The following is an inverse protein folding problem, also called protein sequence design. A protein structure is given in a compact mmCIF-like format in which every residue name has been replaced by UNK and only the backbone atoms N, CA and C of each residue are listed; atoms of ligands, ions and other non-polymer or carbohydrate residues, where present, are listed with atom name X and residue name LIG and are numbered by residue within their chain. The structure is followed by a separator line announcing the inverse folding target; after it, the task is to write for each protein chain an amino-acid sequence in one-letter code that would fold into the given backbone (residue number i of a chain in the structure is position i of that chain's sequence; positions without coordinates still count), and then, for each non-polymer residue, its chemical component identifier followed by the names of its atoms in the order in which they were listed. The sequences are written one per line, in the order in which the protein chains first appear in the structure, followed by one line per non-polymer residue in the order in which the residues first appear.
data_IF_285580420734
#
_entry.id   IF_285580420734
#
_cell.length_a   1.000
_cell.length_b   1.000
_cell.length_c   1.000
_cell.angle_alpha   90.00
_cell.angle_beta   90.00
_cell.angle_gamma   90.00
#
_symmetry.space_group_name_H-M   'P 1'
#
loop_
_entity.id
_entity.type
_entity.pdbx_description
1 polymer ?
#
# COMPACT_ATOMS: atom_id res chain seq x y z
N UNK A 1 63.48 -18.19 44.33
CA UNK A 1 63.06 -16.58 43.42
C UNK A 1 62.11 -17.49 42.40
N UNK A 2 60.79 -17.91 42.53
CA UNK A 2 59.81 -17.10 42.52
C UNK A 2 59.55 -16.00 41.43
N UNK A 3 58.31 -16.35 40.29
CA UNK A 3 57.11 -17.29 40.45
C UNK A 3 56.90 -16.64 38.68
N UNK A 4 56.18 -17.52 38.09
CA UNK A 4 55.23 -16.78 36.44
C UNK A 4 54.98 -18.22 36.19
N UNK A 5 54.28 -18.92 35.18
CA UNK A 5 52.66 -18.39 35.64
C UNK A 5 52.43 -19.57 34.92
N UNK A 6 50.92 -20.56 35.41
CA UNK A 6 50.09 -21.31 35.29
C UNK A 6 49.37 -20.21 34.77
N UNK A 7 49.52 -19.84 33.44
CA UNK A 7 48.38 -18.88 32.93
C UNK A 7 47.93 -19.59 31.57
N UNK A 8 47.70 -20.60 31.16
CA UNK A 8 47.17 -21.32 29.73
C UNK A 8 45.91 -22.05 29.99
N UNK A 9 44.86 -21.75 31.17
CA UNK A 9 43.87 -22.56 31.42
C UNK A 9 42.68 -21.90 31.92
N UNK A 10 42.41 -20.68 31.87
CA UNK A 10 41.09 -19.79 31.93
C UNK A 10 41.21 -18.10 30.92
N UNK A 11 40.97 -18.63 29.49
CA UNK A 11 40.63 -18.09 28.74
C UNK A 11 38.70 -18.86 28.64
N UNK A 12 38.03 -18.02 28.95
CA UNK A 12 36.66 -18.11 28.62
C UNK A 12 36.64 -18.35 27.04
N UNK A 13 36.70 -19.25 26.58
CA UNK A 13 36.19 -18.31 25.09
C UNK A 13 34.55 -17.99 25.44
N UNK A 14 34.42 -16.87 24.87
CA UNK A 14 33.53 -16.19 24.99
C UNK A 14 33.14 -16.49 23.50
N UNK A 15 32.43 -17.27 23.30
CA UNK A 15 31.57 -17.80 22.01
C UNK A 15 30.78 -16.32 21.85
N UNK A 16 31.41 -15.97 20.89
CA UNK A 16 30.11 -15.04 20.52
C UNK A 16 29.67 -15.86 19.29
N UNK A 17 28.76 -16.52 19.63
CA UNK A 17 27.90 -17.18 19.57
C UNK A 17 26.77 -15.50 19.16
N UNK A 18 26.77 -15.22 17.95
CA UNK A 18 25.82 -14.37 17.53
C UNK A 18 24.77 -15.37 17.38
N UNK A 19 23.40 -14.53 18.23
CA UNK A 19 22.19 -15.32 18.27
C UNK A 19 22.26 -16.08 17.22
N UNK A 20 21.91 -17.57 16.74
CA UNK A 20 22.04 -17.86 15.36
C UNK A 20 20.03 -17.09 15.02
N UNK A 21 20.55 -16.16 13.99
CA UNK A 21 19.15 -15.59 13.89
C UNK A 21 18.52 -16.34 13.00
N UNK A 22 17.59 -16.30 13.25
CA UNK A 22 16.48 -17.69 12.46
C UNK A 22 15.65 -16.93 11.61
N UNK A 23 16.23 -16.78 10.20
CA UNK A 23 15.56 -15.95 9.75
C UNK A 23 14.69 -16.93 8.86
N UNK A 24 13.84 -15.97 8.94
CA UNK A 24 12.15 -16.76 7.65
C UNK A 24 12.55 -16.05 6.82
N UNK A 25 12.87 -17.21 5.77
CA UNK A 25 12.98 -17.25 4.31
C UNK A 25 11.31 -17.35 3.59
N UNK A 26 10.41 -15.79 3.74
CA UNK A 26 8.72 -15.85 2.85
C UNK A 26 9.45 -14.95 2.07
N UNK A 27 8.56 -14.76 1.00
CA UNK A 27 8.63 -14.03 -0.39
C UNK A 27 7.82 -12.79 0.22
N UNK A 28 7.89 -12.33 1.58
CA UNK A 28 7.13 -11.33 2.11
C UNK A 28 7.68 -11.24 3.53
N UNK A 29 7.78 -9.85 4.35
CA UNK A 29 7.96 -9.72 5.76
C UNK A 29 6.57 -9.92 6.32
N UNK A 30 6.45 -8.96 7.69
CA UNK A 30 5.82 -8.96 8.45
C UNK A 30 5.00 -7.69 8.05
N UNK A 31 3.54 -7.33 8.14
CA UNK A 31 2.79 -5.40 7.73
C UNK A 31 3.55 -4.56 8.43
N UNK A 32 4.30 -4.78 9.54
CA UNK A 32 5.09 -3.58 10.48
C UNK A 32 6.42 -3.85 9.61
N UNK A 33 6.99 -4.54 9.33
CA UNK A 33 8.15 -3.70 8.12
C UNK A 33 7.61 -3.47 7.03
N UNK A 34 6.91 -4.20 6.52
CA UNK A 34 6.07 -3.49 5.39
C UNK A 34 6.14 -1.76 5.09
N UNK A 35 5.39 -1.62 6.08
CA UNK A 35 4.77 -0.12 6.72
C UNK A 35 6.27 0.40 7.14
N UNK A 36 7.06 -0.07 7.32
CA UNK A 36 8.41 0.87 7.73
C UNK A 36 9.05 1.02 6.49
N UNK A 37 9.12 0.23 5.70
CA UNK A 37 10.01 0.51 4.33
C UNK A 37 8.95 1.72 3.57
N UNK A 38 7.56 1.16 3.77
CA UNK A 38 6.97 2.19 3.12
C UNK A 38 6.68 3.90 3.08
N UNK A 39 6.92 4.37 4.26
CA UNK A 39 7.50 5.06 4.89
C UNK A 39 8.49 5.81 5.33
N UNK A 40 8.60 6.80 5.50
CA UNK A 40 10.10 7.72 5.80
C UNK A 40 9.60 8.42 7.41
N UNK A 41 10.86 8.28 7.99
CA UNK A 41 10.24 9.72 9.32
C UNK A 41 9.86 11.04 8.92
N UNK A 42 10.33 11.19 7.46
CA UNK A 42 10.18 12.85 7.30
C UNK A 42 8.48 13.06 6.87
N UNK A 43 8.17 11.93 6.66
CA UNK A 43 6.51 12.09 6.31
C UNK A 43 5.63 11.45 7.68
N UNK A 44 6.37 11.45 8.82
CA UNK A 44 5.20 11.42 10.03
C UNK A 44 4.41 12.36 10.24
N UNK A 45 4.38 13.71 10.08
CA UNK A 45 3.81 15.04 10.12
C UNK A 45 2.42 14.94 9.07
N UNK A 46 2.44 14.01 8.20
CA UNK A 46 1.58 14.20 7.20
C UNK A 46 0.77 12.78 7.50
N UNK A 47 0.64 11.93 8.39
CA UNK A 47 -0.09 10.95 9.35
C UNK A 47 -1.09 11.88 9.88
N UNK A 48 -0.47 13.06 11.29
CA UNK A 48 -1.52 14.15 11.73
C UNK A 48 -2.62 14.69 11.22
N UNK A 49 -1.65 15.02 9.58
CA UNK A 49 -2.45 15.86 8.38
C UNK A 49 -3.46 15.02 7.66
N UNK A 50 -3.25 14.10 7.72
CA UNK A 50 -4.23 13.02 6.93
C UNK A 50 -5.59 12.67 7.88
N UNK A 51 -5.23 12.60 9.18
CA UNK A 51 -6.25 12.41 10.53
C UNK A 51 -7.13 14.13 10.40
N UNK A 52 -6.17 15.16 10.08
CA UNK A 52 -7.39 16.13 10.21
C UNK A 52 -8.06 16.62 8.80
N UNK A 53 -7.66 16.29 7.97
CA UNK A 53 -8.52 16.33 6.82
C UNK A 53 -9.49 15.28 6.86
N UNK A 54 -9.48 13.98 7.23
CA UNK A 54 -10.63 12.68 7.49
C UNK A 54 -11.51 13.41 9.01
N UNK A 55 -11.45 14.35 10.00
CA UNK A 55 -11.94 14.82 10.75
C UNK A 55 -13.08 15.56 10.68
N UNK A 56 -11.82 16.80 9.90
CA UNK A 56 -13.08 17.80 9.05
C UNK A 56 -14.10 17.56 8.52
N UNK A 57 -14.13 16.87 7.54
CA UNK A 57 -14.80 16.16 6.83
C UNK A 57 -15.73 15.25 7.42
N UNK A 58 -15.77 14.20 7.93
CA UNK A 58 -16.51 13.54 8.50
C UNK A 58 -16.95 14.25 9.62
N UNK A 59 -16.78 14.86 10.50
CA UNK A 59 -17.61 16.04 11.69
C UNK A 59 -18.20 16.92 10.34
N UNK A 60 -18.36 17.18 9.14
CA UNK A 60 -19.55 18.00 8.79
C UNK A 60 -20.53 17.57 8.12
N UNK A 61 -20.54 15.94 8.21
CA UNK A 61 -21.38 15.27 7.17
C UNK A 61 -22.82 14.61 8.65
N UNK A 62 -22.37 15.35 9.63
CA UNK A 62 -24.15 14.84 10.58
C UNK A 62 -23.43 14.18 10.92
N UNK A 63 -22.62 12.92 11.37
CA UNK A 63 -22.06 12.06 12.89
C UNK A 63 -21.49 12.74 13.80
N UNK A 64 -21.96 13.92 13.96
CA UNK A 64 -21.11 14.67 15.22
C UNK A 64 -21.53 13.79 16.53
N UNK A 65 -20.51 13.08 17.03
CA UNK A 65 -19.33 12.84 17.98
C UNK A 65 -19.58 11.07 18.04
N UNK A 66 -19.92 10.47 16.69
CA UNK A 66 -19.13 9.07 16.85
C UNK A 66 -17.82 9.06 16.08
N UNK A 67 -17.15 7.59 16.54
CA UNK A 67 -16.35 7.19 15.38
C UNK A 67 -16.60 6.13 14.67
N UNK A 68 -15.28 6.50 13.51
CA UNK A 68 -15.73 5.33 12.50
C UNK A 68 -15.87 4.47 12.97
N UNK A 69 -15.12 3.79 13.94
CA UNK A 69 -15.26 2.52 14.83
C UNK A 69 -16.54 1.74 15.29
N UNK A 70 -17.40 3.09 15.76
CA UNK A 70 -19.13 2.54 16.14
C UNK A 70 -20.01 2.71 14.89
N UNK A 71 -19.31 2.92 13.43
CA UNK A 71 -20.39 2.65 12.51
C UNK A 71 -20.20 1.40 11.74
N UNK A 72 -21.25 1.13 11.81
CA UNK A 72 -22.03 -0.32 10.94
C UNK A 72 -21.35 0.02 9.44
N UNK A 73 -21.17 -1.57 8.84
CA UNK A 73 -20.03 -1.34 7.55
C UNK A 73 -21.07 -0.54 6.51
N UNK A 74 -22.65 -0.44 6.60
CA UNK A 74 -23.61 0.37 5.48
C UNK A 74 -23.51 1.51 5.68
N UNK A 75 -23.18 2.02 7.03
CA UNK A 75 -22.62 3.45 7.57
C UNK A 75 -21.19 3.91 6.52
N UNK A 76 -20.35 2.89 6.65
CA UNK A 76 -18.73 3.47 6.29
C UNK A 76 -19.04 3.36 4.91
N UNK A 77 -19.50 1.79 4.13
CA UNK A 77 -19.80 2.41 2.71
C UNK A 77 -20.56 3.59 1.93
N UNK A 78 -21.46 3.84 2.92
CA UNK A 78 -22.02 5.33 2.10
C UNK A 78 -20.93 6.68 2.57
N UNK A 79 -20.21 6.37 3.68
CA UNK A 79 -19.22 7.59 3.88
C UNK A 79 -17.96 7.40 2.47
N UNK A 80 -17.61 6.43 2.42
CA UNK A 80 -16.77 5.85 1.62
C UNK A 80 -17.30 6.32 0.52
N UNK A 81 -18.62 6.21 -0.53
CA UNK A 81 -18.97 7.20 -1.38
C UNK A 81 -19.09 7.84 -1.65
N UNK A 82 -19.39 8.47 -0.36
CA UNK A 82 -18.87 10.35 -0.93
C UNK A 82 -17.69 10.31 -0.71
N UNK A 83 -16.75 10.02 -0.21
CA UNK A 83 -15.46 10.48 -0.42
C UNK A 83 -14.76 10.05 -1.81
N UNK A 84 -15.68 8.69 -2.56
CA UNK A 84 -15.45 8.47 -4.00
C UNK A 84 -15.69 9.60 -4.76
N UNK A 85 -16.86 10.08 -4.62
CA UNK A 85 -17.57 11.35 -4.92
C UNK A 85 -16.82 12.78 -5.19
N UNK A 86 -16.58 13.06 -3.86
CA UNK A 86 -15.67 14.00 -3.99
C UNK A 86 -14.25 13.81 -4.50
N UNK A 87 -14.07 12.34 -4.67
CA UNK A 87 -12.50 12.21 -5.78
C UNK A 87 -12.39 12.94 -7.47
N UNK A 88 -13.82 13.11 -7.41
CA UNK A 88 -14.26 13.67 -8.62
C UNK A 88 -14.00 15.38 -9.29
N UNK A 89 -13.75 15.61 -8.11
CA UNK A 89 -13.53 17.21 -8.69
C UNK A 89 -12.25 17.81 -9.08
N UNK A 90 -12.14 18.83 -9.47
CA UNK A 90 -11.38 19.54 -10.49
C UNK A 90 -10.43 20.40 -9.85
N UNK A 91 -10.80 20.17 -8.70
CA UNK A 91 -9.97 21.81 -7.81
C UNK A 91 -9.07 20.15 -7.04
N UNK A 92 -7.38 20.47 -7.50
CA UNK A 92 -6.40 19.57 -7.26
C UNK A 92 -6.28 19.55 -5.32
N UNK A 93 -6.58 20.63 -5.18
CA UNK A 93 -6.08 20.78 -3.36
C UNK A 93 -7.31 20.43 -2.96
N UNK A 94 -8.67 20.22 -3.15
CA UNK A 94 -9.75 19.95 -2.44
C UNK A 94 -9.74 18.24 -2.66
N UNK A 95 -8.79 17.88 -3.91
CA UNK A 95 -9.03 16.31 -4.39
C UNK A 95 -7.74 15.51 -3.75
N UNK A 96 -6.46 16.10 -3.25
CA UNK A 96 -5.72 15.72 -2.05
C UNK A 96 -6.00 15.83 -0.92
N UNK A 97 -6.96 16.59 -0.36
CA UNK A 97 -7.79 16.76 0.42
C UNK A 97 -8.28 15.06 1.01
N UNK A 98 -9.44 15.15 -0.18
CA UNK A 98 -10.08 13.95 0.15
C UNK A 98 -9.13 12.00 -0.16
N UNK A 99 -8.31 12.52 -1.28
CA UNK A 99 -7.08 11.40 -1.01
C UNK A 99 -6.49 11.06 0.08
N UNK A 100 -6.26 12.03 0.94
CA UNK A 100 -5.89 12.04 2.49
C UNK A 100 -6.42 11.21 3.50
N UNK A 101 -7.76 12.01 3.43
CA UNK A 101 -8.89 11.52 4.31
C UNK A 101 -9.26 9.73 3.95
N UNK A 102 -9.05 9.33 2.61
CA UNK A 102 -8.79 8.10 2.08
C UNK A 102 -7.77 7.27 2.73
N UNK A 103 -6.60 8.18 2.41
CA UNK A 103 -5.16 7.25 3.51
C UNK A 103 -5.44 7.68 4.71
N UNK A 104 -5.98 8.36 5.15
CA UNK A 104 -5.64 7.99 6.99
C UNK A 104 -7.09 6.50 7.11
N UNK A 105 -7.87 6.63 6.71
CA UNK A 105 -8.59 5.01 6.90
C UNK A 105 -7.97 4.13 6.40
N UNK A 106 -7.25 3.78 5.04
CA UNK A 106 -6.20 2.78 4.78
C UNK A 106 -5.28 2.80 5.80
N UNK A 107 -4.60 3.74 6.57
CA UNK A 107 -3.60 3.76 7.52
C UNK A 107 -4.24 3.15 9.37
N UNK A 108 -5.59 2.77 9.18
CA UNK A 108 -6.42 1.86 10.04
C UNK A 108 -6.83 3.07 11.35
N UNK A 109 -7.06 3.91 10.38
CA UNK A 109 -7.85 5.19 11.92
C UNK A 109 -7.11 5.21 13.19
N UNK A 110 -5.56 5.56 13.38
CA UNK A 110 -5.07 5.10 14.47
C UNK A 110 -5.15 5.73 15.59
N UNK A 111 -5.50 7.47 15.44
CA UNK A 111 -6.05 7.85 16.64
C UNK A 111 -7.31 7.16 17.62
N UNK A 112 -8.18 6.85 16.77
CA UNK A 112 -9.67 5.90 17.70
C UNK A 112 -8.98 4.42 17.79
N UNK A 113 -7.74 3.98 17.82
CA UNK A 113 -7.59 2.87 18.26
C UNK A 113 -6.75 2.73 19.44
N UNK A 114 -7.03 1.71 20.61
CA UNK A 114 -6.03 1.92 21.87
C UNK A 114 -4.33 1.46 21.95
N UNK A 115 -4.75 0.10 20.68
CA UNK A 115 -3.29 -0.87 20.13
C UNK A 115 -3.25 -0.99 19.06
N UNK A 116 -1.70 -1.43 18.39
CA UNK A 116 -1.15 -1.77 17.41
C UNK A 116 -1.93 -2.86 16.58
N UNK A 117 -2.15 -3.66 17.16
CA UNK A 117 -3.00 -4.77 16.67
C UNK A 117 -4.36 -4.25 15.96
N UNK A 118 -5.37 -3.39 16.64
CA UNK A 118 -6.03 -2.81 16.57
C UNK A 118 -6.28 -1.67 15.23
N UNK A 119 -5.34 -1.23 15.54
CA UNK A 119 -4.59 -0.12 14.31
C UNK A 119 -4.32 -1.34 12.75
N UNK A 120 -3.62 -2.51 12.78
CA UNK A 120 -3.72 -3.38 11.75
C UNK A 120 -5.20 -3.48 11.84
N UNK A 121 -6.13 -4.27 12.39
CA UNK A 121 -7.67 -5.02 12.02
C UNK A 121 -8.14 -4.34 11.51
N UNK A 122 -8.40 -2.43 12.20
CA UNK A 122 -9.15 -1.50 11.05
C UNK A 122 -8.45 -1.18 9.77
N UNK A 123 -7.34 -0.83 9.93
CA UNK A 123 -6.68 -1.05 8.25
C UNK A 123 -6.88 -1.80 7.22
N UNK A 124 -7.19 -3.28 7.54
CA UNK A 124 -7.25 -4.43 6.85
C UNK A 124 -8.59 -4.34 6.72
N UNK A 125 -9.39 -4.32 7.33
CA UNK A 125 -11.38 -3.95 6.92
C UNK A 125 -11.49 -2.87 6.56
N UNK A 126 -11.00 -1.77 6.87
CA UNK A 126 -11.16 -0.46 5.97
C UNK A 126 -10.63 -0.70 4.76
N UNK A 127 -9.77 -1.17 4.22
CA UNK A 127 -9.14 -1.82 2.68
C UNK A 127 -10.55 -2.35 2.25
N UNK A 128 -10.46 -3.13 2.90
CA UNK A 128 -11.32 -4.39 1.89
C UNK A 128 -12.64 -3.28 1.98
N UNK A 129 -13.31 -2.20 2.40
CA UNK A 129 -14.12 -1.29 2.14
C UNK A 129 -13.87 -0.78 1.34
N UNK A 130 -12.98 -0.34 1.21
CA UNK A 130 -12.21 0.94 -0.05
C UNK A 130 -12.32 0.20 -1.45
N UNK A 131 -12.01 -1.23 -1.18
CA UNK A 131 -12.11 -2.02 -2.18
C UNK A 131 -13.43 -2.25 -3.33
N UNK A 132 -14.32 -3.00 -1.78
CA UNK A 132 -15.68 -2.83 -2.85
C UNK A 132 -16.35 -2.39 -3.19
N UNK A 133 -16.36 -0.89 -2.77
CA UNK A 133 -16.46 0.64 -3.38
C UNK A 133 -15.41 0.69 -4.54
N UNK A 134 -14.86 0.30 -4.78
CA UNK A 134 -14.06 0.50 -6.29
C UNK A 134 -12.99 1.91 -5.76
N UNK A 135 -12.56 2.36 -5.18
CA UNK A 135 -11.78 3.32 -5.12
C UNK A 135 -10.14 2.86 -5.24
N UNK A 136 -10.11 1.74 -5.59
CA UNK A 136 -8.68 0.98 -6.57
C UNK A 136 -9.07 1.55 -8.09
N UNK A 137 -10.27 1.25 -8.73
CA UNK A 137 -10.41 1.88 -9.62
C UNK A 137 -10.37 3.73 -9.92
N UNK A 138 -10.97 4.51 -9.02
CA UNK A 138 -10.46 6.21 -8.77
C UNK A 138 -9.20 6.18 -8.86
N UNK A 139 -8.59 5.40 -8.09
CA UNK A 139 -6.92 5.80 -7.81
C UNK A 139 -6.51 5.45 -8.81
N UNK A 140 -6.55 4.84 -9.89
CA UNK A 140 -5.80 4.24 -10.90
C UNK A 140 -5.93 5.08 -12.08
N UNK A 141 -7.34 5.99 -12.41
CA UNK A 141 -7.48 6.85 -13.02
C UNK A 141 -6.73 7.93 -12.85
N UNK A 142 -6.95 8.52 -11.39
CA UNK A 142 -6.15 9.48 -11.09
C UNK A 142 -4.48 9.58 -10.98
N UNK A 143 -4.42 8.39 -10.93
CA UNK A 143 -2.58 7.98 -11.22
C UNK A 143 -2.05 7.97 -12.78
N UNK A 144 -3.13 7.73 -13.52
CA UNK A 144 -3.02 7.73 -14.82
C UNK A 144 -2.75 9.32 -15.18
N UNK A 145 -3.54 10.36 -14.99
CA UNK A 145 -4.02 11.72 -14.81
C UNK A 145 -2.86 12.42 -14.51
N UNK A 146 -2.60 11.53 -13.43
CA UNK A 146 -0.99 13.01 -12.80
C UNK A 146 0.36 12.54 -13.70
N UNK A 147 0.31 11.16 -13.63
CA UNK A 147 1.57 10.79 -14.60
C UNK A 147 1.63 11.35 -15.79
N UNK A 148 0.25 11.66 -16.48
CA UNK A 148 0.67 12.91 -17.55
C UNK A 148 0.53 14.04 -17.31
N UNK A 149 -0.53 14.44 -16.69
CA UNK A 149 0.07 15.96 -16.01
C UNK A 149 1.65 16.33 -15.70
N UNK A 150 2.28 15.36 -15.24
CA UNK A 150 3.63 15.41 -14.74
C UNK A 150 4.48 15.94 -16.47
N UNK A 151 3.97 15.14 -17.45
CA UNK A 151 4.80 15.62 -18.81
C UNK A 151 4.30 16.78 -19.21
N UNK A 152 3.19 17.77 -19.48
CA UNK A 152 3.36 18.98 -19.32
C UNK A 152 4.41 20.01 -18.85
N UNK A 153 4.35 19.84 -17.37
CA UNK A 153 5.63 20.25 -16.23
C UNK A 153 6.72 20.43 -16.82
N UNK A 154 7.25 19.29 -17.32
CA UNK A 154 8.43 19.19 -17.78
C UNK A 154 9.04 19.42 -18.68
N UNK A 155 8.42 19.75 -19.95
CA UNK A 155 8.32 20.28 -21.28
C UNK A 155 8.95 21.96 -21.11
N UNK A 156 7.96 22.61 -19.58
CA UNK A 156 8.15 23.82 -19.49
C UNK A 156 9.34 24.86 -18.69
N UNK A 157 10.25 23.72 -18.48
CA UNK A 157 11.30 24.39 -16.99
C UNK A 157 12.43 23.91 -17.90
N UNK A 158 13.30 25.10 -18.72
CA UNK A 158 15.08 25.11 -18.04
C UNK A 158 15.33 25.79 -17.39
N UNK A 159 15.26 25.32 -15.83
CA UNK A 159 15.35 26.19 -14.90
C UNK A 159 16.46 24.77 -14.21
N UNK A 160 17.63 24.92 -13.58
CA UNK A 160 18.04 23.64 -12.57
C UNK A 160 17.78 24.05 -11.28
N UNK A 161 17.05 24.56 -11.03
CA UNK A 161 16.62 24.90 -9.64
C UNK A 161 14.57 24.22 -9.26
N UNK A 162 14.62 23.41 -10.16
CA UNK A 162 12.95 22.78 -9.70
C UNK A 162 13.34 22.14 -8.48
N UNK A 163 12.48 22.64 -7.15
CA UNK A 163 12.81 21.94 -6.09
C UNK A 163 12.74 20.37 -6.35
N UNK A 164 13.49 19.53 -5.73
CA UNK A 164 13.54 17.91 -5.46
C UNK A 164 12.15 17.55 -4.82
N UNK A 165 10.90 18.31 -4.93
CA UNK A 165 9.78 18.44 -4.43
C UNK A 165 8.92 16.89 -5.48
N UNK A 166 9.16 15.76 -4.61
CA UNK A 166 8.04 15.29 -4.99
C UNK A 166 6.51 15.31 -4.90
N UNK A 167 5.83 14.66 -5.76
CA UNK A 167 4.77 15.25 -6.30
C UNK A 167 3.59 14.50 -4.79
N UNK A 168 3.36 15.63 -3.79
CA UNK A 168 2.67 14.96 -2.71
C UNK A 168 1.24 13.91 -3.32
N UNK A 169 1.17 14.10 -4.11
CA UNK A 169 -0.69 13.71 -4.52
C UNK A 169 0.36 12.31 -5.07
N UNK A 170 0.58 12.35 -5.97
CA UNK A 170 1.53 10.55 -6.07
C UNK A 170 2.13 9.97 -4.96
N UNK A 171 2.53 10.69 -3.85
CA UNK A 171 2.69 9.37 -3.11
C UNK A 171 1.67 9.55 -1.86
N UNK A 172 0.53 10.13 -1.86
CA UNK A 172 -0.76 9.85 -1.48
C UNK A 172 -1.25 8.49 -2.11
N UNK A 173 -1.77 8.90 -3.15
CA UNK A 173 -2.18 7.87 -4.66
C UNK A 173 -1.33 6.62 -3.92
N UNK A 174 0.01 6.45 -4.27
CA UNK A 174 1.08 5.93 -4.32
C UNK A 174 0.93 4.45 -3.06
N UNK A 175 0.60 5.58 -1.93
CA UNK A 175 0.61 4.84 -0.21
C UNK A 175 -0.52 4.16 -0.02
N UNK A 176 -1.92 4.98 -0.95
CA UNK A 176 -3.00 4.24 -0.64
C UNK A 176 -2.85 2.88 -1.20
N UNK A 177 -2.66 2.64 -2.71
CA UNK A 177 -2.70 1.91 -3.47
C UNK A 177 -1.53 0.36 -3.12
N UNK A 178 -0.19 1.16 -2.63
CA UNK A 178 0.03 0.10 -2.10
C UNK A 178 -0.18 -0.58 -0.53
N UNK A 179 -1.17 -0.29 0.49
CA UNK A 179 -1.82 -0.49 0.87
C UNK A 179 -2.87 -1.40 1.12
N UNK A 180 -3.42 -0.90 -0.24
CA UNK A 180 -4.54 -2.00 -0.99
C UNK A 180 -4.09 -3.11 -1.71
N UNK A 181 -3.10 -3.16 -2.53
CA UNK A 181 -2.35 -4.21 -2.30
C UNK A 181 -1.47 -5.21 -1.84
N UNK A 182 -1.24 -5.04 -1.23
CA UNK A 182 -0.60 -5.55 0.11
C UNK A 182 -1.43 -6.43 0.64
N UNK A 183 -2.45 -5.98 1.92
CA UNK A 183 -3.71 -6.18 2.67
C UNK A 183 -4.07 -7.21 1.66
N UNK A 184 -4.75 -6.66 0.66
CA UNK A 184 -5.59 -7.68 -0.01
C UNK A 184 -4.46 -9.20 -0.92
N UNK A 185 -3.13 -8.92 -0.69
CA UNK A 185 -2.39 -9.44 -0.96
C UNK A 185 -2.54 -10.68 0.32
N UNK A 186 -2.03 -9.91 1.03
CA UNK A 186 -1.47 -11.48 2.14
C UNK A 186 -3.12 -11.68 3.03
N UNK A 187 -3.08 -13.45 2.78
CA UNK A 187 -4.42 -14.03 3.19
C UNK A 187 -4.04 -14.36 5.05
N UNK A 188 -4.90 -14.68 5.57
CA UNK A 188 -5.16 -14.87 6.89
C UNK A 188 -5.80 -16.27 7.08
N UNK A 189 -5.94 -16.74 8.05
CA UNK A 189 -6.65 -17.77 8.10
C UNK A 189 -7.92 -17.59 8.81
N UNK A 190 -8.26 -15.91 9.33
CA UNK A 190 -9.28 -15.46 9.83
C UNK A 190 -10.32 -14.96 8.91
N UNK A 191 -9.94 -14.90 7.14
CA UNK A 191 -10.54 -13.97 6.25
C UNK A 191 -11.78 -14.87 6.16
N UNK A 192 -12.79 -13.91 6.24
CA UNK A 192 -14.39 -14.11 5.53
C UNK A 192 -14.18 -14.23 4.12
N UNK A 193 -15.18 -15.52 3.65
CA UNK A 193 -15.33 -15.90 2.70
C UNK A 193 -15.72 -14.73 1.32
N UNK A 194 -15.99 -13.29 2.04
CA UNK A 194 -16.19 -12.16 1.23
C UNK A 194 -14.57 -11.62 0.94
N UNK A 195 -14.09 -11.67 1.70
CA UNK A 195 -12.55 -10.98 1.26
C UNK A 195 -12.15 -12.05 0.98
N UNK A 196 -11.78 -13.44 0.75
CA UNK A 196 -11.28 -14.48 -0.21
C UNK A 196 -11.71 -14.30 -1.63
N UNK A 197 -12.93 -14.46 -1.90
CA UNK A 197 -13.53 -14.12 -2.91
C UNK A 197 -12.92 -12.60 -3.16
N UNK A 198 -13.26 -11.60 -2.76
CA UNK A 198 -12.26 -9.69 -3.22
C UNK A 198 -11.12 -10.33 -4.05
N UNK A 199 -10.53 -10.63 -2.66
CA UNK A 199 -9.05 -11.00 -3.20
C UNK A 199 -8.64 -12.18 -4.64
N UNK A 200 -9.55 -12.60 -4.70
CA UNK A 200 -9.02 -13.28 -6.02
C UNK A 200 -9.93 -12.54 -7.24
N UNK A 201 -10.69 -11.89 -6.92
CA UNK A 201 -11.63 -10.80 -8.19
C UNK A 201 -10.19 -9.83 -8.50
N UNK A 202 -9.78 -9.21 -7.15
CA UNK A 202 -8.51 -8.80 -7.31
C UNK A 202 -7.35 -8.96 -8.12
N UNK A 203 -6.61 -10.01 -8.13
CA UNK A 203 -5.75 -10.51 -8.73
C UNK A 203 -6.00 -10.69 -9.98
N UNK A 204 -7.18 -11.09 -10.61
CA UNK A 204 -7.84 -10.90 -12.03
C UNK A 204 -7.22 -9.57 -12.32
N UNK A 205 -8.44 -8.55 -11.46
CA UNK A 205 -8.39 -7.32 -12.34
C UNK A 205 -6.31 -6.81 -12.03
N UNK A 206 -5.76 -6.58 -11.47
CA UNK A 206 -4.66 -6.57 -11.30
C UNK A 206 -3.65 -7.19 -12.64
N UNK A 207 -4.28 -8.47 -13.07
CA UNK A 207 -3.51 -9.38 -14.36
C UNK A 207 -4.35 -8.81 -15.58
N UNK A 208 -5.36 -8.17 -15.35
CA UNK A 208 -5.86 -7.47 -16.46
C UNK A 208 -5.75 -6.76 -16.97
N UNK A 209 -6.14 -6.13 -18.66
CA UNK A 209 -6.01 -4.49 -18.63
C UNK A 209 -7.16 -4.10 -17.95
N UNK A 210 -6.88 -2.89 -17.20
CA UNK A 210 -7.24 -2.16 -16.81
C UNK A 210 -7.92 -0.82 -16.68
N UNK A 211 -7.11 -0.04 -16.89
CA UNK A 211 -7.16 1.26 -17.53
C UNK A 211 -5.94 1.75 -18.59
N UNK A 212 -6.74 2.15 -19.81
CA UNK A 212 -5.90 2.47 -20.76
C UNK A 212 -5.78 1.14 -21.73
N UNK A 213 -6.31 0.06 -21.67
CA UNK A 213 -5.95 -1.20 -21.82
C UNK A 213 -4.65 -2.26 -21.45
N UNK A 214 -3.72 -1.81 -20.45
CA UNK A 214 -2.82 -2.08 -20.00
C UNK A 214 -2.73 -2.66 -18.61
N UNK A 215 -2.13 -3.63 -17.96
CA UNK A 215 -2.13 -4.09 -16.91
C UNK A 215 -1.31 -3.47 -15.54
N UNK A 216 -1.86 -3.30 -14.51
CA UNK A 216 -1.24 -2.24 -13.44
C UNK A 216 0.12 -1.71 -13.00
N UNK A 217 0.97 -3.15 -13.36
CA UNK A 217 2.30 -3.24 -13.30
C UNK A 217 3.24 -2.80 -14.66
N UNK A 218 2.35 -2.32 -15.91
CA UNK A 218 2.62 -1.74 -17.11
C UNK A 218 2.67 -0.09 -16.80
N UNK A 219 1.75 0.04 -15.59
CA UNK A 219 0.96 2.01 -15.37
C UNK A 219 2.71 2.06 -14.85
N UNK A 220 2.55 1.43 -13.64
CA UNK A 220 3.80 1.64 -12.60
C UNK A 220 5.67 1.42 -13.76
N UNK A 221 5.69 0.41 -14.37
CA UNK A 221 6.88 0.61 -15.13
C UNK A 221 6.95 1.32 -16.27
N UNK A 222 5.89 2.31 -16.73
CA UNK A 222 6.08 3.51 -17.73
C UNK A 222 6.63 4.88 -16.65
N UNK A 223 6.18 4.82 -15.25
CA UNK A 223 6.64 5.49 -14.50
C UNK A 223 8.06 5.52 -14.08
N UNK A 224 8.60 4.43 -13.81
CA UNK A 224 9.52 3.87 -13.50
C UNK A 224 10.84 4.39 -15.34
N UNK A 225 10.20 4.21 -16.24
CA UNK A 225 10.69 4.76 -17.75
C UNK A 225 11.06 6.15 -17.65
N UNK A 226 9.72 6.76 -17.67
CA UNK A 226 9.76 8.22 -17.75
C UNK A 226 10.69 8.68 -16.51
N UNK A 227 10.75 8.53 -15.43
CA UNK A 227 11.77 8.47 -14.33
C UNK A 227 13.33 8.82 -15.21
N UNK A 228 13.31 7.10 -15.19
CA UNK A 228 14.85 6.65 -16.14
C UNK A 228 15.19 7.67 -17.22
N UNK A 229 14.27 8.05 -17.55
CA UNK A 229 14.59 9.01 -18.80
C UNK A 229 14.60 10.63 -18.86
N UNK A 230 14.61 11.29 -17.74
CA UNK A 230 14.62 12.68 -16.94
C UNK A 230 13.52 13.42 -17.18
N UNK A 231 12.24 12.48 -18.06
CA UNK A 231 11.33 13.36 -18.37
C UNK A 231 9.96 13.97 -17.02
N UNK A 232 10.43 13.22 -15.86
CA UNK A 232 9.49 13.03 -14.75
C UNK A 232 10.33 12.80 -13.16
N UNK A 233 11.51 13.88 -13.13
CA UNK A 233 12.33 13.69 -11.73
C UNK A 233 11.65 13.78 -10.56
N UNK A 234 11.06 14.29 -10.49
CA UNK A 234 9.33 14.51 -9.23
C UNK A 234 8.99 13.43 -8.70
N UNK A 235 8.93 11.70 -9.47
CA UNK A 235 8.06 11.30 -9.25
C UNK A 235 8.83 10.36 -7.79
N UNK A 236 8.16 9.97 -6.70
CA UNK A 236 8.57 9.22 -5.80
C UNK A 236 8.63 7.84 -5.97
N UNK A 237 9.73 8.01 -6.73
CA UNK A 237 10.66 6.26 -7.07
C UNK A 237 10.37 5.54 -5.98
N UNK A 238 10.94 5.75 -4.86
CA UNK A 238 10.75 4.53 -3.62
C UNK A 238 9.57 3.30 -4.00
N UNK A 239 8.40 4.64 -3.67
CA UNK A 239 6.81 3.87 -3.54
C UNK A 239 6.52 3.27 -4.44
N UNK A 240 6.91 4.09 -6.24
CA UNK A 240 6.71 3.37 -7.20
C UNK A 240 7.57 2.22 -7.35
N UNK A 241 8.07 1.78 -7.05
CA UNK A 241 9.19 0.70 -6.86
C UNK A 241 8.55 -0.10 -6.07
N UNK A 242 8.36 0.16 -4.95
CA UNK A 242 7.33 -0.81 -3.84
C UNK A 242 6.73 -1.56 -4.59
N UNK A 243 5.22 -0.14 -4.59
CA UNK A 243 4.27 -0.95 -5.17
C UNK A 243 4.20 -1.83 -6.72
N UNK A 244 5.15 -1.46 -7.45
CA UNK A 244 5.68 -2.26 -8.69
C UNK A 244 6.29 -4.11 -8.15
N UNK A 245 7.45 -3.80 -7.57
CA UNK A 245 7.54 -5.44 -6.79
C UNK A 245 6.52 -5.72 -6.10
N UNK A 246 5.44 -5.41 -5.42
CA UNK A 246 4.07 -5.78 -4.88
C UNK A 246 3.24 -6.59 -6.06
N UNK A 247 3.06 -5.74 -7.05
CA UNK A 247 1.90 -5.68 -8.02
C UNK A 247 2.16 -7.73 -8.78
N UNK A 248 3.66 -7.27 -8.95
CA UNK A 248 4.65 -8.40 -9.65
C UNK A 248 4.73 -9.79 -8.93
N UNK A 249 4.97 -9.68 -7.30
CA UNK A 249 4.50 -10.65 -6.56
C UNK A 249 2.93 -11.17 -6.89
N UNK A 250 2.02 -10.44 -6.67
CA UNK A 250 0.59 -11.05 -6.73
C UNK A 250 0.53 -11.67 -7.91
N UNK A 251 0.88 -11.38 -8.91
CA UNK A 251 0.99 -11.93 -10.48
C UNK A 251 1.81 -13.26 -10.73
N UNK A 252 3.04 -13.42 -9.66
CA UNK A 252 3.83 -14.59 -9.49
C UNK A 252 2.80 -15.61 -9.06
N UNK A 253 2.48 -15.44 -8.00
CA UNK A 253 1.67 -16.28 -6.84
C UNK A 253 -0.08 -16.72 -7.67
N UNK A 254 -0.35 -15.87 -8.47
CA UNK A 254 -1.30 -15.84 -9.20
C UNK A 254 -1.02 -17.08 -10.04
N UNK A 255 0.34 -16.85 -11.03
CA UNK A 255 -0.04 -17.93 -12.04
C UNK A 255 0.40 -19.06 -11.41
N UNK A 256 0.97 -19.59 -10.49
CA UNK A 256 1.95 -20.78 -10.15
C UNK A 256 -0.04 -21.10 -9.42
N UNK A 257 -0.33 -20.52 -8.90
CA UNK A 257 -1.93 -21.15 -7.96
C UNK A 257 -2.94 -21.60 -9.19
N UNK A 258 -2.92 -20.75 -10.84
CA UNK A 258 -3.66 -20.99 -11.76
C UNK A 258 -3.21 -22.13 -12.50
N UNK A 259 -2.09 -22.46 -12.58
CA UNK A 259 -1.54 -23.70 -13.25
C UNK A 259 -1.65 -25.07 -12.34
N UNK A 260 -1.50 -25.10 -11.36
CA UNK A 260 -1.70 -25.99 -10.47
C UNK A 260 -3.47 -25.62 -10.16
N UNK A 261 -4.06 -25.19 -10.41
CA UNK A 261 -5.63 -25.47 -10.41
C UNK A 261 -6.46 -26.22 -12.04
N UNK A 262 -5.74 -25.97 -13.15
CA UNK A 262 -5.74 -26.36 -14.66
C UNK A 262 -5.01 -27.83 -14.38
N UNK A 263 -3.89 -28.21 -14.15
CA UNK A 263 -3.68 -29.55 -14.03
C UNK A 263 -4.79 -30.13 -12.79
N UNK A 264 -5.44 -29.84 -11.25
CA UNK A 264 -5.92 -30.64 -11.12
C UNK A 264 -7.43 -30.82 -12.04
N UNK A 265 -7.62 -29.48 -12.06
CA UNK A 265 -9.00 -29.84 -13.26
C UNK A 265 -9.02 -30.79 -14.54
N UNK A 266 -7.91 -30.70 -15.20
CA UNK A 266 -7.40 -31.78 -16.00
C UNK A 266 -7.22 -33.09 -15.95
N UNK A 267 -6.84 -33.50 -14.59
CA UNK A 267 -6.71 -35.03 -13.71
C UNK A 267 -8.24 -35.44 -13.55
N UNK A 268 -8.72 -34.45 -12.76
CA UNK A 268 -10.63 -34.92 -12.51
C UNK A 268 -11.00 -35.12 -13.86
N UNK A 269 -10.95 -34.59 -14.98
CA UNK A 269 -11.51 -34.72 -16.25
C UNK A 269 -10.81 -35.91 -17.10
N UNK A 270 -9.32 -36.19 -16.63
CA UNK A 270 -8.71 -38.01 -17.12
C UNK A 270 -9.54 -38.76 -16.62
N UNK A 271 -10.03 -38.92 -15.25
CA UNK A 271 -10.07 -40.01 -14.50
C UNK A 271 -12.10 -40.35 -14.91
N UNK A 272 -12.70 -39.70 -15.56
CA UNK A 272 -13.64 -39.79 -15.91
C UNK A 272 -13.97 -39.76 -17.32
#
# INVERSE_FOLDING_TARGET
MIHDGLIWLFFPQSSMESPNLEFEYGDSDMLTAELSELYSYTEEPEFALNRDYFEEDFRSHGTRGRRWTELTVDEQRAYVMRLLDALEVTDRDKRLKVARAILYLAQGVFDECDTEVDVLHWSRHNIFVLYDMGIFTALLELLSMEIDNSQACSSAVRKPAISLAESTELRVLLSIMYLMVETIRVQTEDDRPEWRAARETFKNELGSPLYNGEPFALLLFTMVTKFCSMNAPHFPMKKVLLLLWKTVLVGLSWKSQNVARKKQRNFIFTLY
#
